data_IF_294095722648
#
_entry.id   IF_294095722648
#
_cell.length_a   1.000
_cell.length_b   1.000
_cell.length_c   1.000
_cell.angle_alpha   90.00
_cell.angle_beta   90.00
_cell.angle_gamma   90.00
#
_symmetry.space_group_name_H-M   'P 1'
#
loop_
_entity.id
_entity.type
_entity.pdbx_description
1 polymer ?
#
# COMPACT_ATOMS: atom_id res chain seq x y z
N UNK A 1 32.95 -13.25 -64.26
CA UNK A 1 33.51 -12.48 -63.59
C UNK A 1 32.16 -12.85 -62.40
N UNK A 2 32.67 -13.16 -61.35
CA UNK A 2 31.67 -13.38 -60.07
C UNK A 2 32.24 -12.81 -59.07
N UNK A 3 31.59 -11.65 -58.21
CA UNK A 3 31.88 -11.09 -57.11
C UNK A 3 30.56 -10.80 -56.39
N UNK A 4 29.38 -12.05 -55.73
CA UNK A 4 29.54 -11.94 -54.03
C UNK A 4 29.14 -10.68 -53.44
N UNK A 5 27.62 -11.44 -53.16
CA UNK A 5 27.19 -10.28 -51.86
C UNK A 5 26.67 -11.74 -50.63
N UNK A 6 27.45 -12.45 -50.11
CA UNK A 6 26.75 -12.96 -48.90
C UNK A 6 27.38 -11.75 -48.00
N UNK A 7 26.92 -12.18 -46.64
CA UNK A 7 26.22 -12.51 -45.71
C UNK A 7 25.54 -11.84 -45.01
N UNK A 8 24.84 -12.22 -44.45
CA UNK A 8 24.19 -12.83 -43.27
C UNK A 8 24.57 -12.23 -41.86
N UNK A 9 22.55 -11.76 -40.91
CA UNK A 9 22.55 -11.79 -39.87
C UNK A 9 23.14 -11.96 -38.29
N UNK A 10 22.40 -10.65 -37.93
CA UNK A 10 22.36 -10.85 -36.85
C UNK A 10 21.18 -10.30 -35.85
N UNK A 11 20.20 -11.00 -35.43
CA UNK A 11 19.24 -10.95 -34.33
C UNK A 11 18.53 -9.18 -34.45
N UNK A 12 17.15 -9.30 -34.28
CA UNK A 12 15.95 -10.37 -33.76
C UNK A 12 16.13 -10.49 -32.14
N UNK A 13 15.42 -9.87 -31.88
CA UNK A 13 15.51 -9.36 -30.09
C UNK A 13 14.52 -8.00 -30.00
N UNK A 14 13.24 -8.05 -30.09
CA UNK A 14 12.58 -7.70 -29.46
C UNK A 14 10.61 -7.53 -29.60
N UNK A 15 10.14 -8.89 -29.19
CA UNK A 15 8.56 -9.03 -29.27
C UNK A 15 8.26 -8.66 -27.94
N UNK A 16 6.58 -7.70 -27.96
CA UNK A 16 5.93 -7.68 -27.65
C UNK A 16 6.14 -6.50 -26.10
N UNK A 17 5.99 -5.08 -26.37
CA UNK A 17 5.70 -4.42 -25.28
C UNK A 17 4.92 -2.74 -25.62
N UNK A 18 4.03 -3.20 -26.44
CA UNK A 18 3.50 -1.89 -27.63
C UNK A 18 1.46 -2.80 -27.69
N UNK A 19 0.80 -3.30 -26.60
CA UNK A 19 -0.14 -3.92 -26.77
C UNK A 19 -1.08 -3.49 -25.22
N UNK A 20 -1.00 -2.26 -24.97
CA UNK A 20 -1.76 -2.24 -23.83
C UNK A 20 -2.60 -0.27 -24.10
N UNK A 21 -3.02 0.41 -25.11
CA UNK A 21 -4.19 0.85 -24.85
C UNK A 21 -5.51 0.48 -25.17
N UNK A 22 -6.19 0.65 -23.56
CA UNK A 22 -7.56 0.31 -23.85
C UNK A 22 -7.94 0.91 -25.01
N UNK A 23 -8.93 0.63 -25.88
CA UNK A 23 -9.55 1.23 -26.74
C UNK A 23 -11.52 1.24 -26.36
N UNK A 24 -11.89 1.94 -25.67
CA UNK A 24 -13.13 2.01 -25.35
C UNK A 24 -13.97 2.07 -26.18
N UNK A 25 -14.67 0.38 -26.02
CA UNK A 25 -15.98 0.40 -27.44
C UNK A 25 -16.55 1.62 -27.92
N UNK A 26 -16.66 1.86 -28.69
CA UNK A 26 -17.83 2.93 -29.02
C UNK A 26 -19.68 2.66 -28.83
N UNK A 27 -19.83 1.20 -28.43
CA UNK A 27 -21.14 0.82 -28.35
C UNK A 27 -22.24 0.45 -27.20
N UNK A 28 -21.24 1.37 -26.39
CA UNK A 28 -22.25 1.75 -24.69
C UNK A 28 -22.38 2.71 -24.35
N UNK A 29 -23.63 2.57 -24.16
CA UNK A 29 -24.62 3.77 -23.76
C UNK A 29 -24.08 4.38 -22.25
N UNK A 30 -23.62 5.96 -22.17
CA UNK A 30 -22.97 6.22 -20.57
C UNK A 30 -24.21 5.94 -19.75
N UNK A 31 -24.24 5.13 -18.61
CA UNK A 31 -24.41 4.67 -17.43
C UNK A 31 -24.71 6.26 -16.67
N UNK A 32 -26.08 6.36 -16.40
CA UNK A 32 -26.54 7.35 -15.38
C UNK A 32 -25.81 8.04 -14.26
N UNK A 33 -24.90 8.85 -14.30
CA UNK A 33 -24.36 9.41 -13.11
C UNK A 33 -25.62 9.54 -11.60
N UNK A 34 -25.11 8.68 -11.13
CA UNK A 34 -25.94 8.23 -9.54
C UNK A 34 -25.07 9.20 -8.53
N UNK A 35 -25.36 10.09 -8.63
CA UNK A 35 -25.26 11.04 -6.95
C UNK A 35 -25.32 10.68 -5.89
N UNK A 36 -24.57 10.77 -5.15
CA UNK A 36 -24.87 10.76 -3.56
C UNK A 36 -24.54 9.39 -2.60
N UNK A 37 -22.83 9.60 -2.06
CA UNK A 37 -23.21 9.25 -0.82
C UNK A 37 -22.21 9.92 -0.06
N UNK A 38 -22.17 11.30 1.03
CA UNK A 38 -21.56 11.48 2.13
C UNK A 38 -21.23 10.52 2.55
N UNK A 39 -19.99 10.18 3.07
CA UNK A 39 -19.29 9.88 4.13
C UNK A 39 -18.56 10.25 4.38
N UNK A 40 -18.74 11.43 5.86
CA UNK A 40 -18.41 12.13 6.96
C UNK A 40 -17.33 10.88 7.42
N UNK A 41 -16.16 11.18 6.47
CA UNK A 41 -14.66 10.65 7.33
C UNK A 41 -13.88 11.90 8.57
N UNK A 42 -14.08 11.94 9.95
CA UNK A 42 -13.59 12.64 10.96
C UNK A 42 -12.10 12.58 10.94
N UNK A 43 -11.29 13.31 9.62
CA UNK A 43 -9.45 13.68 10.08
C UNK A 43 -9.66 14.17 11.49
N UNK A 44 -8.80 14.10 12.49
CA UNK A 44 -8.39 14.76 13.63
C UNK A 44 -7.30 15.51 12.85
N UNK A 45 -7.82 16.77 12.38
CA UNK A 45 -6.57 17.85 12.95
C UNK A 45 -6.52 18.18 13.84
N UNK A 46 -5.74 17.89 14.43
CA UNK A 46 -5.25 18.94 16.07
C UNK A 46 -5.03 20.64 15.64
N UNK A 47 -5.77 21.24 16.40
CA UNK A 47 -5.27 22.82 16.18
C UNK A 47 -3.69 22.88 17.11
N UNK A 48 -3.09 23.52 15.99
CA UNK A 48 -1.85 24.03 16.70
C UNK A 48 -2.11 25.54 17.11
N UNK A 49 -1.42 25.37 18.59
CA UNK A 49 -2.28 26.95 19.01
C UNK A 49 -2.14 27.90 18.28
N UNK A 50 -3.23 28.88 18.50
CA UNK A 50 -3.29 30.52 18.28
C UNK A 50 -2.29 31.13 18.95
N UNK A 51 -1.19 31.86 19.30
CA UNK A 51 -0.56 32.66 19.39
C UNK A 51 -1.05 33.89 19.16
N UNK A 52 -1.67 34.53 20.23
CA UNK A 52 -2.20 36.05 20.16
C UNK A 52 -1.08 36.78 19.21
N UNK A 53 -1.54 37.62 18.04
CA UNK A 53 -0.52 38.74 17.69
C UNK A 53 -1.74 39.92 17.24
N UNK A 54 -2.75 40.66 17.98
CA UNK A 54 -3.34 41.71 17.71
C UNK A 54 -2.87 42.54 17.22
N UNK A 55 -2.61 42.27 15.08
CA UNK A 55 -2.35 43.23 14.39
C UNK A 55 -3.60 44.21 14.57
N UNK A 56 -3.52 45.35 15.13
CA UNK A 56 -5.03 46.02 14.31
C UNK A 56 -4.93 47.31 13.07
N UNK A 57 -5.69 46.73 12.52
CA UNK A 57 -5.62 47.46 10.83
C UNK A 57 -5.25 49.21 11.43
N UNK A 58 -3.92 49.74 11.18
CA UNK A 58 -3.71 50.77 11.03
C UNK A 58 -4.96 51.90 10.07
N UNK A 59 -5.92 52.15 10.17
CA UNK A 59 -6.93 53.21 9.56
C UNK A 59 -6.25 54.47 10.09
N UNK A 60 -5.56 55.40 8.81
CA UNK A 60 -5.46 56.13 8.72
C UNK A 60 -6.62 57.32 8.73
N UNK A 61 -6.99 57.77 10.57
CA UNK A 61 -8.16 58.74 11.06
C UNK A 61 -7.32 59.91 10.12
N UNK A 62 -7.97 60.16 8.96
CA UNK A 62 -7.70 62.12 8.67
C UNK A 62 -8.06 63.10 9.79
N UNK A 63 -7.51 63.94 10.68
CA UNK A 63 -7.74 64.87 11.56
C UNK A 63 -8.67 65.94 10.57
N UNK A 64 -9.85 65.92 11.02
CA UNK A 64 -11.01 66.70 10.50
C UNK A 64 -10.80 68.22 11.50
N UNK A 65 -9.96 69.47 10.78
CA UNK A 65 -9.96 70.45 11.92
C UNK A 65 -11.04 70.82 11.86
N UNK A 66 -11.73 70.68 12.82
CA UNK A 66 -13.09 71.57 13.46
C UNK A 66 -12.76 73.37 12.63
N UNK A 67 -14.17 73.72 12.37
CA UNK A 67 -14.21 75.09 11.84
C UNK A 67 -14.70 76.19 13.28
N UNK A 68 -14.20 77.28 13.30
CA UNK A 68 -14.16 78.27 14.04
C UNK A 68 -15.14 79.85 13.36
N UNK A 69 -16.42 79.73 13.45
CA UNK A 69 -16.86 81.08 12.97
C UNK A 69 -16.65 82.16 13.36
N UNK A 70 -16.11 83.68 12.38
CA UNK A 70 -15.41 84.65 13.20
C UNK A 70 -15.28 85.79 11.93
N UNK A 71 -16.44 86.20 11.15
CA UNK A 71 -16.76 87.12 11.21
C UNK A 71 -15.31 88.11 10.15
N UNK A 72 -16.07 88.48 8.91
CA UNK A 72 -15.37 90.23 7.81
C UNK A 72 -14.84 91.05 8.60
N UNK A 73 -13.89 90.75 8.48
CA UNK A 73 -12.88 92.80 8.06
C UNK A 73 -11.71 92.41 7.57
N UNK A 74 -10.69 93.57 7.09
CA UNK A 74 -9.52 93.68 6.96
C UNK A 74 -9.18 92.73 5.09
N UNK A 75 -8.68 93.68 4.50
CA UNK A 75 -8.01 92.83 3.10
C UNK A 75 -6.62 92.82 3.82
N UNK A 76 -5.98 91.73 4.40
CA UNK A 76 -4.72 92.19 4.46
C UNK A 76 -4.05 92.48 3.15
N UNK A 77 -2.83 93.61 3.52
CA UNK A 77 -1.48 93.51 2.55
C UNK A 77 -1.05 92.07 2.00
N UNK A 78 -0.48 92.26 1.25
CA UNK A 78 0.19 90.98 0.46
C UNK A 78 1.07 90.52 1.78
N UNK A 79 0.85 90.23 2.78
CA UNK A 79 1.80 89.44 3.32
C UNK A 79 2.36 87.70 2.49
N UNK A 80 3.88 88.44 2.75
CA UNK A 80 4.84 86.94 1.73
C UNK A 80 4.49 86.18 2.82
N UNK A 81 3.61 85.12 2.15
CA UNK A 81 3.90 83.88 2.17
C UNK A 81 5.02 82.63 1.89
N UNK A 82 6.13 83.17 3.22
CA UNK A 82 7.05 82.07 3.04
C UNK A 82 6.98 80.65 3.52
N UNK A 83 7.50 79.86 2.16
CA UNK A 83 7.69 78.97 1.89
C UNK A 83 7.32 78.12 2.89
N UNK A 84 6.58 77.21 3.59
CA UNK A 84 6.73 76.93 5.10
C UNK A 84 8.03 76.04 5.53
N UNK A 85 8.15 75.92 6.75
CA UNK A 85 9.63 75.53 7.46
C UNK A 85 9.65 73.95 6.49
N UNK A 86 8.58 73.17 6.37
CA UNK A 86 8.65 71.95 5.45
C UNK A 86 9.61 71.89 4.36
N UNK A 87 9.49 73.07 3.61
CA UNK A 87 9.89 73.12 2.11
C UNK A 87 11.65 73.07 2.36
N UNK A 88 11.92 74.31 3.41
CA UNK A 88 13.31 74.18 3.63
C UNK A 88 14.50 73.20 4.14
N UNK A 89 13.75 72.09 4.98
CA UNK A 89 13.50 70.82 5.46
C UNK A 89 13.89 70.19 4.45
N UNK A 90 13.34 69.97 3.38
CA UNK A 90 13.11 68.95 1.98
C UNK A 90 14.26 69.46 1.28
N UNK A 91 14.64 70.69 0.99
CA UNK A 91 15.96 70.93 0.32
C UNK A 91 16.67 70.74 1.03
N UNK A 92 17.23 71.28 2.84
CA UNK A 92 18.21 70.71 3.66
C UNK A 92 18.51 69.52 3.31
N UNK A 93 17.33 68.32 3.40
CA UNK A 93 17.91 66.87 3.45
C UNK A 93 18.33 66.35 1.62
N UNK A 94 17.79 67.18 0.84
CA UNK A 94 18.00 66.78 -0.63
C UNK A 94 19.63 67.32 -0.37
N UNK A 95 20.05 68.30 -0.32
CA UNK A 95 21.58 68.57 -0.50
C UNK A 95 22.27 68.63 0.51
N UNK A 96 21.69 67.73 1.74
CA UNK A 96 22.28 66.83 2.60
C UNK A 96 22.62 65.25 2.38
N UNK A 97 21.71 64.73 1.09
CA UNK A 97 21.95 63.59 0.69
C UNK A 97 22.54 63.56 -0.50
N UNK A 98 22.94 64.78 -1.74
CA UNK A 98 23.88 64.81 -2.44
C UNK A 98 25.35 64.81 -1.46
N UNK A 99 25.33 65.69 -0.77
CA UNK A 99 26.64 66.20 0.20
C UNK A 99 26.98 64.51 0.46
N UNK A 100 26.11 63.38 1.14
CA UNK A 100 26.38 62.48 1.75
C UNK A 100 26.87 61.59 1.00
N UNK A 101 25.90 61.60 -0.31
CA UNK A 101 26.60 60.69 -1.16
C UNK A 101 27.65 61.17 -2.28
N UNK A 102 27.82 62.21 -2.29
CA UNK A 102 29.36 62.61 -2.61
C UNK A 102 30.89 62.22 -1.97
N UNK A 103 30.28 62.00 -0.58
CA UNK A 103 31.38 61.94 0.32
C UNK A 103 31.51 60.33 0.15
N UNK A 104 30.18 59.51 -0.05
CA UNK A 104 30.23 58.01 -0.22
C UNK A 104 31.00 57.72 -1.31
N UNK A 105 31.22 58.41 -2.00
CA UNK A 105 31.93 57.81 -3.19
C UNK A 105 33.40 58.38 -3.64
N UNK A 106 33.76 59.24 -2.69
CA UNK A 106 35.01 60.33 -2.60
C UNK A 106 36.21 59.11 -2.23
N UNK A 107 35.86 57.62 -1.64
CA UNK A 107 36.97 57.27 -0.89
C UNK A 107 37.76 56.49 -1.79
N UNK A 108 38.42 56.88 -2.71
CA UNK A 108 39.24 56.54 -3.53
C UNK A 108 40.34 55.24 -3.10
N UNK A 109 39.55 53.62 -3.36
CA UNK A 109 40.54 53.05 -4.01
C UNK A 109 39.76 52.36 -5.18
N UNK A 110 40.20 52.08 -6.34
CA UNK A 110 39.05 51.83 -7.77
C UNK A 110 39.03 50.43 -7.64
N UNK A 111 39.70 49.85 -6.36
CA UNK A 111 39.88 48.07 -6.26
C UNK A 111 38.62 47.98 -5.05
N UNK A 112 38.12 48.99 -4.00
CA UNK A 112 37.24 48.58 -2.85
C UNK A 112 35.92 49.50 -3.44
N UNK A 113 34.71 48.41 -3.11
CA UNK A 113 33.71 49.10 -3.10
C UNK A 113 33.20 50.13 -2.19
N UNK A 114 32.31 51.37 -2.69
CA UNK A 114 31.92 52.61 -1.52
C UNK A 114 31.23 52.05 -0.17
N UNK A 115 31.70 52.57 0.86
CA UNK A 115 31.30 52.14 2.30
C UNK A 115 29.58 51.95 2.35
N UNK A 116 28.77 52.70 1.99
CA UNK A 116 27.15 52.01 2.23
C UNK A 116 27.27 50.58 0.91
N UNK A 117 27.71 50.59 -0.37
CA UNK A 117 27.65 49.20 -0.73
C UNK A 117 28.43 48.23 0.06
N UNK A 118 29.43 48.21 1.05
CA UNK A 118 29.87 47.69 2.15
C UNK A 118 28.78 47.17 3.29
N UNK A 119 28.51 48.15 2.80
CA UNK A 119 27.70 48.24 4.70
C UNK A 119 26.72 47.32 4.15
N UNK A 120 25.68 47.75 3.29
CA UNK A 120 24.60 47.08 2.59
C UNK A 120 25.03 45.51 2.14
N UNK A 121 25.91 45.13 1.87
CA UNK A 121 26.82 43.78 1.61
C UNK A 121 27.16 42.99 2.99
N UNK A 122 27.12 43.96 4.09
CA UNK A 122 27.15 42.95 5.45
C UNK A 122 25.90 42.87 5.91
N UNK A 123 24.28 43.41 5.43
CA UNK A 123 23.35 42.77 5.54
C UNK A 123 22.77 41.75 4.62
N UNK A 124 23.41 41.26 3.50
CA UNK A 124 22.65 40.93 2.19
C UNK A 124 23.11 38.85 3.00
N UNK A 125 23.95 38.74 4.20
CA UNK A 125 23.78 36.90 4.64
C UNK A 125 22.63 36.85 5.04
N UNK A 126 21.76 37.98 5.44
CA UNK A 126 20.10 37.54 5.99
C UNK A 126 19.32 37.15 5.22
N UNK A 127 19.15 38.04 3.57
CA UNK A 127 18.87 37.25 2.77
C UNK A 127 18.87 36.12 1.86
N UNK A 128 20.09 35.86 1.79
CA UNK A 128 20.81 34.73 1.32
C UNK A 128 20.53 33.61 2.25
N UNK A 129 20.40 33.90 3.50
CA UNK A 129 19.99 32.33 4.78
C UNK A 129 18.81 32.33 4.63
N UNK A 130 17.72 33.15 3.96
CA UNK A 130 16.49 33.29 4.11
C UNK A 130 15.88 32.55 2.28
N UNK A 131 16.48 32.82 1.63
CA UNK A 131 16.81 32.30 0.18
C UNK A 131 17.02 31.27 0.09
N UNK A 132 18.05 30.14 1.00
CA UNK A 132 18.26 28.85 0.84
C UNK A 132 17.31 28.07 1.82
N UNK A 133 16.82 29.10 2.57
CA UNK A 133 15.49 28.65 3.14
C UNK A 133 14.30 27.88 2.84
N UNK A 134 14.07 29.27 1.93
CA UNK A 134 13.27 29.28 1.16
C UNK A 134 13.04 28.08 -0.02
N UNK A 135 14.05 28.12 -0.86
CA UNK A 135 14.73 26.96 -1.66
C UNK A 135 14.42 26.17 -1.34
N UNK A 136 14.92 25.49 0.08
CA UNK A 136 14.63 24.15 0.53
C UNK A 136 13.29 23.85 0.49
N UNK A 137 12.34 24.77 1.53
CA UNK A 137 11.02 24.43 1.09
C UNK A 137 10.12 24.44 -0.27
N UNK A 138 10.71 24.96 -1.11
CA UNK A 138 9.83 24.38 -2.52
C UNK A 138 10.72 23.16 -3.07
N UNK A 139 11.91 23.15 -2.78
CA UNK A 139 11.99 21.76 -3.23
C UNK A 139 11.36 20.05 -2.43
N UNK A 140 11.38 20.41 -0.91
CA UNK A 140 10.78 19.75 -0.29
C UNK A 140 9.14 19.63 -0.73
N UNK A 141 8.58 20.36 -1.29
CA UNK A 141 6.91 20.80 -1.41
C UNK A 141 7.27 20.12 -2.76
N UNK A 142 8.03 20.52 -4.03
CA UNK A 142 8.18 19.54 -5.09
C UNK A 142 8.37 18.37 -5.28
N UNK A 143 8.89 17.62 -4.14
CA UNK A 143 9.56 16.52 -4.14
C UNK A 143 8.17 15.43 -3.43
N UNK A 144 7.68 16.24 -2.55
CA UNK A 144 6.34 15.53 -1.64
C UNK A 144 5.02 15.66 -2.73
N UNK A 145 5.25 16.76 -3.83
CA UNK A 145 4.15 17.03 -5.10
C UNK A 145 4.68 15.33 -6.08
N UNK A 146 5.40 15.45 -6.25
CA UNK A 146 6.21 14.28 -6.93
C UNK A 146 5.48 13.01 -6.74
N UNK A 147 6.10 12.62 -5.28
CA UNK A 147 5.77 11.54 -4.66
C UNK A 147 4.19 11.07 -4.46
N UNK A 148 3.75 12.08 -4.12
CA UNK A 148 1.62 12.06 -4.08
C UNK A 148 1.69 11.42 -5.72
N UNK A 149 2.27 12.70 -7.11
CA UNK A 149 1.46 12.11 -7.86
C UNK A 149 2.33 10.60 -8.13
N UNK A 150 2.99 9.72 -7.89
CA UNK A 150 3.28 8.66 -8.15
C UNK A 150 2.23 7.42 -7.73
N UNK A 151 1.78 7.83 -6.17
CA UNK A 151 1.31 7.10 -5.18
C UNK A 151 -0.41 7.22 -5.79
N UNK A 152 -0.29 8.43 -6.30
CA UNK A 152 -2.20 7.96 -6.76
C UNK A 152 -2.14 7.59 -8.04
N UNK A 153 -1.46 7.83 -9.05
CA UNK A 153 -1.33 7.13 -10.31
C UNK A 153 -0.60 5.33 -9.88
N UNK A 154 -0.48 5.25 -9.34
CA UNK A 154 -0.28 3.70 -8.88
C UNK A 154 -1.37 3.00 -8.75
N UNK A 155 -1.77 1.92 -9.22
CA UNK A 155 -3.18 1.10 -8.90
C UNK A 155 -2.78 0.57 -7.43
N UNK A 156 -3.78 0.43 -6.68
CA UNK A 156 -3.60 0.28 -5.73
C UNK A 156 -3.55 -1.55 -5.15
N UNK A 157 -2.22 -1.82 -4.42
CA UNK A 157 -2.09 -3.47 -4.47
C UNK A 157 -3.52 -3.56 -3.66
N UNK A 158 -4.15 -4.57 -4.52
CA UNK A 158 -5.36 -5.55 -3.33
C UNK A 158 -4.93 -6.51 -2.32
N UNK A 159 -3.79 -6.23 -2.26
CA UNK A 159 -2.97 -7.41 -1.13
C UNK A 159 -2.89 -6.40 0.19
N UNK A 160 -3.25 -6.63 1.28
CA UNK A 160 -2.59 -6.48 2.77
C UNK A 160 -1.41 -6.59 2.92
N UNK A 161 -0.30 -6.39 3.46
CA UNK A 161 1.06 -6.55 3.78
C UNK A 161 0.66 -6.94 5.29
N UNK A 162 0.70 -8.21 5.54
CA UNK A 162 0.31 -8.63 7.24
C UNK A 162 2.03 -8.83 7.80
N UNK A 163 2.20 -7.94 8.57
CA UNK A 163 3.20 -7.68 9.25
C UNK A 163 3.40 -9.70 10.00
N UNK A 164 2.81 -9.74 10.34
CA UNK A 164 2.67 -12.10 10.59
C UNK A 164 1.89 -12.48 9.42
N UNK A 165 2.50 -13.01 8.14
CA UNK A 165 1.57 -14.28 7.14
C UNK A 165 1.60 -15.04 7.79
N UNK A 166 2.10 -15.64 9.17
CA UNK A 166 1.63 -16.51 9.46
C UNK A 166 0.48 -17.17 10.45
N UNK A 167 -0.23 -15.91 10.66
CA UNK A 167 -1.51 -15.76 11.15
C UNK A 167 -2.41 -16.67 10.46
N UNK A 168 -2.54 -16.57 9.24
CA UNK A 168 -3.73 -17.37 8.38
C UNK A 168 -3.24 -19.18 8.62
N UNK A 169 -1.85 -19.51 9.10
CA UNK A 169 -1.77 -20.71 9.90
C UNK A 169 -2.38 -21.36 10.98
N UNK A 170 -2.59 -20.00 11.80
CA UNK A 170 -3.33 -20.22 13.53
C UNK A 170 -4.45 -20.12 13.05
N UNK A 171 -4.59 -21.23 13.57
CA UNK A 171 -6.77 -21.26 14.20
C UNK A 171 -7.41 -21.94 13.10
N UNK A 172 -6.86 -22.78 11.86
CA UNK A 172 -7.64 -23.58 10.69
C UNK A 172 -7.32 -24.97 11.87
N UNK A 173 -8.50 -25.45 12.00
CA UNK A 173 -8.67 -26.76 12.64
C UNK A 173 -8.25 -27.94 11.83
N UNK A 174 -7.46 -27.76 10.38
CA UNK A 174 -7.06 -28.67 9.56
C UNK A 174 -5.34 -28.62 9.49
N UNK A 175 -5.21 -27.37 9.96
CA UNK A 175 -3.41 -26.39 9.65
C UNK A 175 -2.77 -27.33 11.07
N UNK A 176 -1.80 -28.59 11.19
CA UNK A 176 -1.45 -29.04 12.66
C UNK A 176 -0.13 -28.64 12.30
N UNK A 177 0.87 -27.98 13.30
CA UNK A 177 1.68 -27.89 13.06
C UNK A 177 2.64 -29.16 13.41
N UNK A 178 3.82 -29.44 12.80
CA UNK A 178 4.60 -30.70 12.70
C UNK A 178 4.94 -30.82 14.29
N UNK A 179 4.84 -31.90 14.96
CA UNK A 179 4.34 -32.65 16.61
C UNK A 179 3.70 -32.45 17.23
N UNK A 180 2.53 -31.91 16.34
CA UNK A 180 0.93 -31.85 17.51
C UNK A 180 0.30 -32.73 16.54
N UNK A 181 -0.38 -33.72 17.14
CA UNK A 181 -1.74 -34.93 16.65
C UNK A 181 -2.77 -34.17 17.45
N UNK A 182 -3.85 -34.23 16.21
CA UNK A 182 -5.40 -34.13 16.32
C UNK A 182 -5.60 -35.27 17.29
N UNK A 183 -6.59 -35.14 17.99
CA UNK A 183 -7.19 -36.74 18.71
C UNK A 183 -7.56 -37.62 17.54
N UNK A 184 -7.41 -38.69 17.63
CA UNK A 184 -7.89 -39.76 16.24
C UNK A 184 -8.79 -40.81 16.83
N UNK A 185 -9.19 -40.94 18.25
CA UNK A 185 -9.79 -41.72 19.03
C UNK A 185 -10.89 -42.46 18.17
N UNK A 186 -12.09 -41.50 17.94
CA UNK A 186 -12.80 -41.55 16.85
C UNK A 186 -12.65 -42.61 16.16
N UNK A 187 -11.67 -41.97 15.14
CA UNK A 187 -10.99 -43.15 13.67
C UNK A 187 -10.80 -44.45 14.35
N UNK A 188 -9.86 -44.48 15.40
CA UNK A 188 -8.93 -45.47 15.45
C UNK A 188 -10.43 -46.73 16.09
N UNK A 189 -11.21 -46.25 17.09
CA UNK A 189 -12.69 -46.92 17.22
C UNK A 189 -13.57 -47.53 16.10
N UNK A 190 -13.65 -46.80 14.89
CA UNK A 190 -14.15 -47.08 13.85
C UNK A 190 -13.35 -48.20 13.24
N UNK A 191 -12.12 -48.21 13.03
CA UNK A 191 -11.27 -49.20 12.28
C UNK A 191 -11.17 -50.31 13.10
N UNK A 192 -10.69 -49.85 14.53
CA UNK A 192 -10.82 -51.41 15.35
C UNK A 192 -12.40 -52.45 15.40
N UNK A 193 -13.67 -51.68 15.18
CA UNK A 193 -14.47 -51.83 14.96
C UNK A 193 -14.80 -53.04 13.62
N UNK A 194 -14.55 -52.21 13.04
CA UNK A 194 -14.52 -52.51 11.41
C UNK A 194 -13.74 -53.62 11.61
N UNK A 195 -12.41 -54.41 12.05
CA UNK A 195 -11.96 -55.18 12.16
C UNK A 195 -12.05 -56.42 12.67
N UNK A 196 -12.43 -55.90 13.62
CA UNK A 196 -13.61 -57.37 14.41
C UNK A 196 -14.56 -57.74 14.13
N UNK A 197 -15.65 -57.00 12.99
CA UNK A 197 -16.74 -57.85 12.06
C UNK A 197 -15.95 -58.11 11.43
N UNK A 198 -15.06 -57.95 10.25
CA UNK A 198 -14.43 -58.84 9.67
C UNK A 198 -13.88 -59.72 9.78
N UNK A 199 -13.15 -60.23 11.28
CA UNK A 199 -12.48 -61.34 11.82
C UNK A 199 -13.67 -62.30 12.49
N UNK A 200 -13.98 -62.20 12.70
CA UNK A 200 -15.99 -62.59 13.14
C UNK A 200 -16.23 -63.43 11.61
N UNK A 201 -16.54 -62.34 10.54
CA UNK A 201 -16.82 -63.12 9.17
C UNK A 201 -15.86 -63.95 8.79
N UNK A 202 -14.72 -64.08 8.96
CA UNK A 202 -13.40 -64.81 8.70
C UNK A 202 -13.50 -65.72 9.24
N UNK A 203 -13.99 -66.06 10.61
CA UNK A 203 -14.07 -67.07 11.53
C UNK A 203 -15.62 -67.95 10.90
N UNK A 204 -16.44 -67.27 10.74
CA UNK A 204 -17.57 -67.79 10.63
C UNK A 204 -17.44 -68.54 8.74
N UNK A 205 -16.65 -68.03 8.38
CA UNK A 205 -16.35 -68.53 6.68
C UNK A 205 -15.59 -69.82 7.13
N UNK A 206 -14.23 -69.88 7.86
CA UNK A 206 -13.63 -70.93 8.05
C UNK A 206 -14.22 -72.27 8.47
N UNK A 207 -15.37 -71.36 9.83
CA UNK A 207 -16.14 -73.06 10.10
C UNK A 207 -17.18 -73.32 9.45
N UNK A 208 -17.94 -72.55 8.41
CA UNK A 208 -18.30 -73.44 7.12
C UNK A 208 -17.43 -74.17 6.53
N UNK A 209 -16.31 -73.63 6.07
CA UNK A 209 -15.48 -74.54 5.52
C UNK A 209 -15.68 -75.74 6.11
N UNK A 210 -15.13 -75.87 7.02
CA UNK A 210 -14.40 -76.87 8.30
C UNK A 210 -16.01 -78.15 7.77
N UNK A 211 -17.02 -77.64 8.50
CA UNK A 211 -17.91 -78.57 8.18
C UNK A 211 -18.19 -79.05 6.89
N UNK A 212 -18.13 -78.42 6.43
CA UNK A 212 -18.50 -78.85 4.70
C UNK A 212 -17.40 -79.92 4.37
N UNK A 213 -15.74 -79.46 4.72
CA UNK A 213 -15.00 -80.75 4.57
C UNK A 213 -15.18 -81.63 5.50
N UNK A 214 -15.87 -81.73 6.51
CA UNK A 214 -16.09 -82.76 7.51
C UNK A 214 -17.48 -83.68 6.39
N UNK A 215 -18.23 -83.57 5.83
CA UNK A 215 -19.43 -83.37 5.34
C UNK A 215 -19.03 -84.54 4.06
N UNK A 216 -17.96 -84.15 3.39
CA UNK A 216 -17.18 -84.29 2.37
C UNK A 216 -16.70 -85.79 2.42
N UNK A 217 -15.82 -85.71 3.52
CA UNK A 217 -15.22 -86.67 4.23
C UNK A 217 -16.12 -88.21 4.72
N UNK A 218 -17.26 -87.63 4.88
CA UNK A 218 -18.28 -88.67 5.81
C UNK A 218 -18.73 -89.54 4.17
N UNK A 219 -19.28 -88.41 3.20
CA UNK A 219 -20.14 -88.86 1.89
C UNK A 219 -18.89 -89.61 1.25
N UNK A 220 -17.35 -88.95 1.19
CA UNK A 220 -16.66 -90.32 1.00
C UNK A 220 -15.71 -91.56 1.47
N UNK A 221 -16.00 -91.58 2.78
CA UNK A 221 -16.46 -92.76 3.49
C UNK A 221 -17.31 -93.46 3.61
N UNK A 222 -19.05 -93.46 2.95
CA UNK A 222 -19.75 -94.30 3.03
C UNK A 222 -19.54 -94.97 1.68
N UNK A 223 -19.16 -94.07 0.57
CA UNK A 223 -19.27 -94.08 -0.62
C UNK A 223 -18.03 -95.62 -0.66
N UNK A 224 -16.92 -94.92 -0.04
CA UNK A 224 -15.77 -96.60 0.15
C UNK A 224 -16.33 -97.92 0.74
N UNK A 225 -17.14 -97.57 1.74
CA UNK A 225 -18.17 -98.68 2.07
C UNK A 225 -19.01 -99.31 1.56
N UNK A 226 -19.81 -98.84 0.95
CA UNK A 226 -20.55 -99.27 -0.58
C UNK A 226 -19.60 -100.17 -2.09
N UNK A 227 -18.49 -100.09 -1.78
CA UNK A 227 -17.49 -100.08 -2.70
C UNK A 227 -16.80 -101.22 -2.21
N UNK A 228 -16.67 -101.71 -0.63
CA UNK A 228 -16.37 -102.88 -0.29
C UNK A 228 -16.92 -104.06 -1.02
N UNK A 229 -15.81 -104.88 -1.83
CA UNK A 229 -16.43 -106.21 -2.27
C UNK A 229 -17.13 -107.28 -1.55
N UNK A 230 -18.46 -107.46 -1.54
CA UNK A 230 -19.17 -108.15 -0.26
C UNK A 230 -18.07 -109.53 -0.67
N UNK A 231 -18.04 -110.03 0.77
CA UNK A 231 -16.47 -110.77 1.17
C UNK A 231 -16.68 -112.24 0.19
N UNK A 232 -15.16 -112.53 -0.08
CA UNK A 232 -15.57 -113.63 -1.06
C UNK A 232 -16.40 -114.87 -0.72
N UNK A 233 -16.95 -114.86 0.61
CA UNK A 233 -17.10 -116.20 1.38
C UNK A 233 -18.59 -115.75 1.01
N UNK A 234 -19.53 -114.54 0.96
CA UNK A 234 -20.66 -114.75 0.24
C UNK A 234 -20.97 -114.68 -1.27
N UNK A 235 -19.84 -115.03 -1.85
CA UNK A 235 -19.90 -115.50 -3.39
C UNK A 235 -19.73 -116.51 -3.44
N UNK A 236 -18.81 -117.43 -2.53
CA UNK A 236 -18.63 -118.91 -2.84
C UNK A 236 -19.99 -119.85 -2.08
N UNK A 237 -20.91 -118.94 -1.23
CA UNK A 237 -22.17 -119.68 -0.95
C UNK A 237 -21.86 -121.06 0.11
N UNK A 238 -20.74 -120.86 0.54
CA UNK A 238 -20.56 -122.19 1.83
C UNK A 238 -21.52 -121.92 3.50
N UNK A 239 -22.26 -122.40 3.33
CA UNK A 239 -22.97 -122.28 4.74
C UNK A 239 -22.17 -123.19 5.71
N UNK A 240 -22.16 -122.56 6.94
CA UNK A 240 -21.73 -123.31 8.15
C UNK A 240 -22.64 -124.83 8.47
N UNK A 241 -22.25 -126.00 8.70
CA UNK A 241 -22.62 -127.01 9.24
C UNK A 241 -23.38 -126.82 10.50
N UNK A 242 -24.15 -126.82 10.73
CA UNK A 242 -25.23 -127.11 11.92
C UNK A 242 -24.24 -128.17 12.76
N UNK A 243 -23.66 -128.02 14.06
CA UNK A 243 -23.77 -129.01 15.43
C UNK A 243 -24.68 -129.01 16.41
#
# INVERSE_FOLDING_TARGET
MLQTRRAAVRLAQCPLICQRRGYADPTKPPDPMTTDRSVTGKSNTDPIGEGNSSGTPSVHAASAGGHGPGHHANHPEPVEEHLGRGFYVSIAALALSFAAYKFSRSSSDPDKQPLITRLIQSYNWWQDEFGRRNTMHTKMVEQAAADRNLFQSSPWSHHVDLKFPEIFNTGSPYNVPAGHSIDLEAVKAHYEKQNAEAELKRIERLKWQAGESELLAQREAEALEHRKPKSILQRLGITAPDS
#
